data_IF_709431315333
#
_entry.id   IF_709431315333
#
_cell.length_a   1.000
_cell.length_b   1.000
_cell.length_c   1.000
_cell.angle_alpha   90.00
_cell.angle_beta   90.00
_cell.angle_gamma   90.00
#
_symmetry.space_group_name_H-M   'P 1'
#
loop_
_entity.id
_entity.type
_entity.pdbx_description
1 polymer ?
#
# COMPACT_ATOMS: atom_id res chain seq x y z
N UNK A 1 -9.82 9.20 -5.79
CA UNK A 1 -10.48 9.71 -5.26
C UNK A 1 -10.00 10.90 -3.58
N UNK A 2 -9.22 9.91 -2.62
CA UNK A 2 -9.31 11.04 -1.90
C UNK A 2 -8.25 12.18 -2.46
N UNK A 3 -7.04 11.95 -3.35
CA UNK A 3 -6.43 12.74 -4.13
C UNK A 3 -6.91 14.03 -4.23
N UNK A 4 -8.31 13.32 -5.20
CA UNK A 4 -8.60 14.98 -5.65
C UNK A 4 -9.66 16.14 -4.48
N UNK A 5 -10.34 15.00 -3.38
CA UNK A 5 -10.93 15.96 -2.55
C UNK A 5 -10.32 16.31 -1.44
N UNK A 6 -8.55 15.95 -1.14
CA UNK A 6 -7.68 16.67 -0.43
C UNK A 6 -7.99 17.99 -0.93
N UNK A 7 -7.62 19.01 0.78
CA UNK A 7 -7.85 20.27 0.63
C UNK A 7 -6.49 20.98 0.90
N UNK A 8 -5.36 20.99 0.45
CA UNK A 8 -4.03 20.47 0.64
C UNK A 8 -3.14 20.08 -0.57
N UNK A 9 -2.69 21.40 -0.95
CA UNK A 9 -1.79 20.84 -2.23
C UNK A 9 -0.86 19.95 -1.69
N UNK A 10 0.28 19.15 -2.88
CA UNK A 10 1.99 18.93 -2.44
C UNK A 10 2.48 20.12 -2.89
N UNK A 11 3.11 20.06 -1.66
CA UNK A 11 4.23 21.18 -1.06
C UNK A 11 3.72 22.25 -0.22
N UNK A 12 3.06 22.26 0.41
CA UNK A 12 2.03 23.30 1.56
C UNK A 12 3.26 23.65 2.17
N UNK A 13 3.20 22.14 2.96
CA UNK A 13 4.76 22.18 4.41
C UNK A 13 4.94 21.01 4.35
N UNK A 14 5.99 21.50 4.85
CA UNK A 14 7.14 19.64 5.20
C UNK A 14 6.17 18.61 5.18
N UNK A 15 5.27 18.76 6.36
CA UNK A 15 4.30 17.53 7.09
C UNK A 15 3.74 17.00 5.34
N UNK A 16 3.01 17.59 4.97
CA UNK A 16 2.06 17.43 3.79
C UNK A 16 3.18 16.71 2.60
N UNK A 17 4.29 17.31 2.30
CA UNK A 17 5.28 16.51 1.64
C UNK A 17 5.50 14.94 1.86
N UNK A 18 6.04 14.73 3.11
CA UNK A 18 6.15 13.58 3.71
C UNK A 18 5.12 12.99 3.71
N UNK A 19 3.55 13.48 4.03
CA UNK A 19 2.86 12.70 3.68
C UNK A 19 2.15 11.62 2.56
N UNK A 20 2.30 12.24 1.56
CA UNK A 20 1.98 12.27 0.04
C UNK A 20 3.12 11.41 -0.17
N UNK A 21 4.66 11.59 -0.13
CA UNK A 21 5.59 10.63 -0.50
C UNK A 21 5.33 9.05 0.35
N UNK A 22 5.16 9.15 1.56
CA UNK A 22 5.18 7.97 2.25
C UNK A 22 3.63 7.17 1.76
N UNK A 23 2.84 7.73 1.96
CA UNK A 23 1.25 7.23 1.21
C UNK A 23 1.26 7.02 -0.08
N UNK A 24 1.90 7.72 -1.08
CA UNK A 24 1.99 7.44 -2.58
C UNK A 24 2.96 6.29 -3.39
N UNK A 25 4.29 6.19 -2.44
CA UNK A 25 4.88 5.03 -2.26
C UNK A 25 4.46 4.04 -2.06
N UNK A 26 3.85 3.79 -0.73
CA UNK A 26 2.86 2.62 -0.19
C UNK A 26 2.01 2.48 -1.37
N UNK A 27 1.18 3.52 -1.83
CA UNK A 27 -0.13 3.04 -3.38
C UNK A 27 0.65 2.48 -4.16
N UNK A 28 1.66 2.75 -4.50
CA UNK A 28 2.86 2.37 -5.64
C UNK A 28 2.44 0.39 -5.68
N UNK A 29 2.93 0.30 -4.17
CA UNK A 29 3.52 -0.85 -3.47
C UNK A 29 2.21 -2.33 -3.65
N UNK A 30 0.92 -1.36 -3.45
CA UNK A 30 -0.23 -1.89 -3.39
C UNK A 30 -0.63 -1.95 -5.38
N UNK A 31 -0.13 -1.31 -5.73
CA UNK A 31 -0.35 -1.50 -7.01
C UNK A 31 0.38 -2.76 -7.85
N UNK A 32 1.75 -2.68 -7.25
CA UNK A 32 2.68 -3.56 -7.69
C UNK A 32 1.98 -5.23 -6.98
N UNK A 33 1.74 -5.53 -6.30
CA UNK A 33 1.12 -6.52 -5.21
C UNK A 33 -0.16 -6.83 -5.72
N UNK A 34 -1.26 -5.94 -6.64
CA UNK A 34 -2.39 -6.40 -6.83
C UNK A 34 -1.81 -6.65 -7.95
N UNK A 35 -1.03 -6.47 -9.41
CA UNK A 35 -0.69 -6.85 -10.51
C UNK A 35 -0.16 -8.32 -10.59
N UNK A 36 1.05 -8.36 -9.12
CA UNK A 36 1.65 -10.10 -8.71
C UNK A 36 0.38 -10.66 -8.45
N UNK A 37 -0.86 -10.55 -7.47
CA UNK A 37 -1.66 -11.62 -7.57
C UNK A 37 -2.88 -11.57 -8.71
N UNK A 38 -2.88 -10.59 -9.65
CA UNK A 38 -3.48 -11.14 -10.69
C UNK A 38 -2.95 -11.94 -11.40
N UNK A 39 -1.36 -11.85 -11.89
CA UNK A 39 -0.53 -12.88 -12.68
C UNK A 39 -0.57 -14.06 -11.41
N UNK A 40 -0.78 -14.09 -10.72
CA UNK A 40 -0.83 -15.61 -10.07
C UNK A 40 -2.21 -16.15 -10.20
N UNK A 41 -3.02 -15.62 -9.80
CA UNK A 41 -4.52 -15.80 -10.38
C UNK A 41 -4.80 -16.29 -11.59
N UNK A 42 -4.31 -15.42 -12.72
CA UNK A 42 -4.00 -16.21 -14.26
C UNK A 42 -3.42 -17.37 -14.52
N UNK A 43 -2.37 -17.68 -13.38
CA UNK A 43 -1.54 -18.63 -13.87
C UNK A 43 -2.33 -19.75 -12.90
N UNK A 44 -2.56 -19.80 -11.82
CA UNK A 44 -3.85 -20.72 -11.21
C UNK A 44 -5.08 -21.25 -12.37
N UNK A 45 -5.29 -20.18 -13.13
CA UNK A 45 -6.82 -20.44 -14.02
C UNK A 45 -6.14 -21.65 -14.84
N UNK A 46 -5.23 -21.11 -15.54
CA UNK A 46 -3.82 -22.10 -16.50
C UNK A 46 -3.60 -23.64 -16.33
N UNK A 47 -3.97 -23.74 -14.63
CA UNK A 47 -3.56 -25.05 -13.73
C UNK A 47 -1.68 -24.90 -13.76
N UNK A 48 -1.31 -23.95 -13.80
CA UNK A 48 0.18 -23.91 -13.66
C UNK A 48 0.57 -24.42 -12.06
N UNK A 49 -0.16 -23.98 -11.20
CA UNK A 49 0.16 -24.23 -9.55
C UNK A 49 -0.56 -26.46 -9.68
N UNK A 50 0.54 -26.72 -9.00
CA UNK A 50 0.21 -27.83 -8.27
C UNK A 50 0.25 -27.65 -6.59
N UNK A 51 -0.28 -28.82 -5.94
CA UNK A 51 -0.29 -28.43 -4.49
C UNK A 51 1.08 -28.44 -3.90
N UNK A 52 2.12 -28.89 -4.63
CA UNK A 52 3.42 -29.16 -4.16
C UNK A 52 4.11 -27.94 -4.68
N UNK A 53 4.12 -27.19 -5.47
CA UNK A 53 4.50 -26.32 -6.20
C UNK A 53 3.97 -24.59 -6.28
N UNK A 54 3.87 -24.44 -5.41
CA UNK A 54 3.10 -22.83 -5.14
C UNK A 54 3.64 -21.77 -4.85
N UNK A 55 5.62 -22.21 -4.74
CA UNK A 55 5.97 -20.62 -4.94
C UNK A 55 5.67 -19.44 -5.29
N UNK A 56 5.30 -19.62 -6.20
CA UNK A 56 4.36 -18.08 -6.59
C UNK A 56 3.42 -17.53 -6.06
N UNK A 57 2.47 -18.31 -5.84
CA UNK A 57 1.47 -17.82 -4.68
C UNK A 57 1.73 -17.87 -3.46
N UNK A 58 2.85 -18.55 -2.76
CA UNK A 58 3.57 -18.34 -1.62
C UNK A 58 4.15 -17.17 -1.48
N UNK A 59 4.99 -16.46 -2.64
CA UNK A 59 5.81 -15.07 -2.45
C UNK A 59 4.54 -14.16 -2.80
N UNK A 60 3.33 -14.42 -3.61
CA UNK A 60 2.41 -13.35 -3.55
C UNK A 60 1.91 -13.30 -2.08
N UNK A 61 1.45 -14.12 -1.42
CA UNK A 61 1.30 -14.03 -0.50
C UNK A 61 1.94 -12.94 0.83
N UNK A 62 3.37 -13.56 0.81
CA UNK A 62 4.39 -12.75 1.75
C UNK A 62 4.48 -11.33 1.14
N UNK A 63 3.93 -11.10 0.03
CA UNK A 63 4.83 -9.28 -0.65
C UNK A 63 3.47 -8.94 -0.21
N UNK A 64 2.18 -9.28 -0.57
CA UNK A 64 0.80 -8.81 0.72
C UNK A 64 1.02 -8.28 1.71
N UNK A 65 0.82 -9.53 2.54
CA UNK A 65 1.63 -9.02 4.24
C UNK A 65 2.39 -8.17 4.47
N UNK A 66 3.17 -7.89 3.69
CA UNK A 66 4.61 -6.92 3.52
C UNK A 66 4.22 -5.41 3.58
N UNK A 67 2.89 -5.13 2.48
CA UNK A 67 1.91 -4.34 2.11
C UNK A 67 1.43 -3.87 3.25
N UNK A 68 0.46 -5.01 3.83
CA UNK A 68 -0.54 -4.74 5.07
C UNK A 68 0.09 -3.92 5.95
N UNK A 69 0.97 -4.67 6.35
CA UNK A 69 2.13 -4.37 7.53
C UNK A 69 2.34 -2.83 7.03
N UNK A 70 2.94 -2.23 6.46
CA UNK A 70 3.59 -1.65 6.16
C UNK A 70 2.56 -0.03 6.36
N UNK A 71 1.32 -0.65 5.75
CA UNK A 71 -0.05 -0.21 5.34
C UNK A 71 -0.56 0.51 7.29
N UNK A 72 -0.46 -0.23 8.23
CA UNK A 72 -0.58 -0.63 9.25
C UNK A 72 0.25 0.36 10.00
N UNK A 73 1.59 0.35 10.01
CA UNK A 73 2.66 1.71 10.48
C UNK A 73 2.07 2.97 10.21
N UNK A 74 2.03 2.59 8.88
CA UNK A 74 1.36 4.38 8.30
C UNK A 74 0.50 4.62 8.90
N UNK A 75 -0.68 3.83 8.75
CA UNK A 75 -2.01 4.01 9.86
C UNK A 75 -1.69 4.61 11.09
N UNK A 76 -1.39 4.32 11.54
CA UNK A 76 -0.75 4.51 13.04
C UNK A 76 0.20 5.69 13.13
N UNK A 77 0.96 5.74 12.77
CA UNK A 77 1.66 7.15 12.70
C UNK A 77 1.51 8.56 12.26
N UNK A 78 0.78 8.18 10.95
CA UNK A 78 0.46 9.30 9.84
C UNK A 78 -1.21 9.78 10.29
N UNK A 79 -1.98 8.72 10.39
CA UNK A 79 -3.48 9.09 10.68
C UNK A 79 -3.89 8.99 12.20
N UNK A 80 -3.22 8.70 13.01
CA UNK A 80 -3.46 8.29 14.69
C UNK A 80 -2.44 9.28 14.64
N UNK A 81 -1.62 9.24 15.16
CA UNK A 81 -0.57 9.93 15.78
C UNK A 81 -0.65 11.79 15.47
N UNK A 82 -0.06 11.24 13.73
CA UNK A 82 0.08 12.92 13.77
C UNK A 82 -1.63 13.51 13.17
N UNK A 83 -3.05 13.16 13.94
CA UNK A 83 -3.79 13.10 13.54
C UNK A 83 -4.18 14.03 15.31
N UNK A 84 -3.48 13.23 16.07
CA UNK A 84 -3.55 13.45 17.69
C UNK A 84 -2.98 14.76 17.83
N UNK A 85 -2.11 15.41 17.24
CA UNK A 85 -1.04 16.00 17.78
C UNK A 85 -1.18 17.61 16.90
N UNK A 86 -1.56 17.37 15.80
CA UNK A 86 -1.52 18.97 14.69
C UNK A 86 -2.63 19.64 14.96
N UNK A 87 -2.78 20.64 15.66
CA UNK A 87 -3.26 21.79 15.67
C UNK A 87 -3.59 22.00 14.29
N UNK A 88 -4.86 22.07 14.00
CA UNK A 88 -5.03 22.88 12.84
C UNK A 88 -5.21 24.62 12.82
N UNK A 89 -3.87 24.65 12.69
CA UNK A 89 -3.33 26.01 12.79
C UNK A 89 -3.26 26.92 10.99
#
# INVERSE_FOLDING_TARGET
YEYAVAPFAFGGNNYSSAFYMATGFHGFHVLVGTIFLIVCLVRTYKGHFTPRQHFGFEAAAWYWHFVDVVWLFLFVAVYIWGGWGAPIH
#
